data_IF_758623522746
#
_entry.id   IF_758623522746
#
_cell.length_a   1.000
_cell.length_b   1.000
_cell.length_c   1.000
_cell.angle_alpha   90.00
_cell.angle_beta   90.00
_cell.angle_gamma   90.00
#
_symmetry.space_group_name_H-M   'P 1'
#
loop_
_entity.id
_entity.type
_entity.pdbx_description
1 polymer ?
#
# COMPACT_ATOMS: atom_id res chain seq x y z
N UNK A 1 55.90 -55.38 42.93
CA UNK A 1 55.27 -55.68 43.86
C UNK A 1 54.16 -54.30 43.89
N UNK A 2 53.47 -54.44 44.25
CA UNK A 2 52.57 -55.01 44.65
C UNK A 2 51.25 -54.69 44.80
N UNK A 3 50.19 -55.16 44.23
CA UNK A 3 48.32 -54.63 44.25
C UNK A 3 47.83 -54.59 45.54
N UNK A 4 47.63 -53.60 45.72
CA UNK A 4 45.88 -53.69 46.77
C UNK A 4 44.94 -52.79 46.27
N UNK A 5 43.66 -53.59 46.28
CA UNK A 5 42.09 -53.32 46.35
C UNK A 5 41.51 -52.47 47.22
N UNK A 6 40.97 -51.71 46.98
CA UNK A 6 39.27 -51.91 47.90
C UNK A 6 38.73 -50.61 48.21
N UNK A 7 38.01 -49.52 47.31
CA UNK A 7 36.72 -49.45 48.31
C UNK A 7 36.53 -48.66 49.67
N UNK A 8 36.80 -47.39 49.68
CA UNK A 8 35.77 -46.17 50.70
C UNK A 8 34.59 -45.99 49.81
N UNK A 9 33.06 -45.94 50.06
CA UNK A 9 32.04 -45.60 50.30
C UNK A 9 32.44 -44.38 51.39
N UNK A 10 32.28 -42.98 51.33
CA UNK A 10 30.51 -42.73 51.64
C UNK A 10 31.66 -40.56 51.82
N UNK A 11 30.63 -40.16 51.42
CA UNK A 11 30.17 -38.61 52.00
C UNK A 11 30.93 -37.45 51.72
N UNK A 12 30.11 -36.66 51.02
CA UNK A 12 30.86 -35.32 50.74
C UNK A 12 30.33 -34.33 50.00
N UNK A 13 28.93 -34.40 49.62
CA UNK A 13 28.44 -32.77 50.44
C UNK A 13 28.97 -32.12 49.05
N UNK A 14 27.86 -31.28 48.27
CA UNK A 14 28.13 -29.91 47.57
C UNK A 14 28.25 -29.61 46.54
N UNK A 15 27.84 -28.94 45.76
CA UNK A 15 27.90 -28.37 44.03
C UNK A 15 26.94 -28.90 43.51
N UNK A 16 26.07 -28.11 43.47
CA UNK A 16 24.89 -28.36 42.27
C UNK A 16 25.32 -26.80 41.44
N UNK A 17 26.37 -26.77 40.40
CA UNK A 17 26.27 -25.62 39.91
C UNK A 17 26.02 -26.29 38.49
N UNK A 18 24.45 -26.04 38.01
CA UNK A 18 23.34 -26.00 36.74
C UNK A 18 24.00 -24.51 36.89
N UNK A 19 25.37 -24.16 35.05
CA UNK A 19 24.98 -22.60 34.37
C UNK A 19 24.14 -23.14 33.56
N UNK A 20 23.24 -22.60 33.78
CA UNK A 20 22.33 -22.06 32.60
C UNK A 20 22.81 -21.53 31.51
N UNK A 21 22.94 -21.63 30.56
CA UNK A 21 23.59 -20.93 28.95
C UNK A 21 22.13 -20.13 28.59
N UNK A 22 22.08 -19.00 29.07
CA UNK A 22 21.33 -18.20 28.91
C UNK A 22 21.87 -17.75 27.30
N UNK A 23 20.76 -18.46 26.14
CA UNK A 23 20.22 -17.94 24.97
C UNK A 23 20.09 -16.66 24.79
N UNK A 24 21.15 -15.93 24.33
CA UNK A 24 20.46 -14.37 23.89
C UNK A 24 19.91 -14.66 22.23
N UNK A 25 18.56 -14.10 22.34
CA UNK A 25 18.03 -14.51 21.21
C UNK A 25 18.79 -13.49 20.37
N UNK A 26 19.27 -13.56 18.53
CA UNK A 26 19.64 -12.91 18.22
C UNK A 26 18.59 -11.62 17.92
N UNK A 27 19.20 -10.05 17.93
CA UNK A 27 18.34 -9.31 17.64
C UNK A 27 17.31 -9.54 16.56
N UNK A 28 16.15 -9.50 16.24
CA UNK A 28 14.93 -9.75 15.14
C UNK A 28 15.48 -9.26 14.24
N UNK A 29 16.62 -9.56 12.98
CA UNK A 29 16.99 -8.44 12.09
C UNK A 29 15.35 -8.07 11.27
N UNK A 30 14.75 -7.12 11.19
CA UNK A 30 13.42 -6.24 11.07
C UNK A 30 13.59 -6.47 9.49
N UNK A 31 12.90 -7.60 8.92
CA UNK A 31 12.71 -8.62 7.45
C UNK A 31 12.73 -7.47 6.53
N UNK A 32 13.25 -6.66 5.17
CA UNK A 32 12.52 -5.62 4.60
C UNK A 32 11.22 -5.83 4.15
N UNK A 33 10.46 -4.95 4.50
CA UNK A 33 8.78 -5.38 4.09
C UNK A 33 8.69 -5.21 2.87
N UNK A 34 8.89 -5.97 1.79
CA UNK A 34 9.01 -5.31 0.42
C UNK A 34 7.14 -4.83 0.09
N UNK A 35 7.32 -3.80 -0.43
CA UNK A 35 5.29 -2.81 -0.43
C UNK A 35 5.27 -4.14 -1.93
N UNK A 36 4.24 -3.59 -1.72
CA UNK A 36 3.41 -4.22 -3.09
C UNK A 36 3.67 -3.34 -4.61
N UNK A 37 4.01 -3.39 -5.21
CA UNK A 37 4.23 -2.72 -6.42
C UNK A 37 2.84 -1.96 -7.30
N UNK A 38 2.41 -1.07 -6.48
CA UNK A 38 1.62 -0.23 -6.92
C UNK A 38 1.62 0.22 -8.43
N UNK A 39 3.06 0.67 -8.41
CA UNK A 39 3.50 1.54 -10.00
C UNK A 39 3.67 0.19 -10.73
N UNK A 40 4.57 -0.70 -10.77
CA UNK A 40 4.09 -1.39 -11.34
C UNK A 40 2.86 -2.13 -12.45
N UNK A 41 2.07 -2.20 -11.25
CA UNK A 41 0.95 -2.47 -11.27
C UNK A 41 0.43 -1.77 -12.15
N UNK A 42 0.40 -0.05 -11.75
CA UNK A 42 -0.54 1.25 -12.79
C UNK A 42 0.17 0.92 -14.44
N UNK A 43 1.43 0.68 -14.46
CA UNK A 43 2.39 1.31 -15.54
C UNK A 43 1.74 0.03 -16.40
N UNK A 44 1.63 -1.21 -15.92
CA UNK A 44 1.01 -2.25 -16.73
C UNK A 44 -0.50 -1.71 -17.34
N UNK A 45 -1.37 -1.33 -16.40
CA UNK A 45 -2.31 -0.59 -16.35
C UNK A 45 -2.26 0.10 -17.85
N UNK A 46 -1.05 1.02 -17.70
CA UNK A 46 -1.52 2.50 -19.04
C UNK A 46 -1.20 1.71 -20.03
N UNK A 47 -0.17 0.94 -20.02
CA UNK A 47 0.46 0.19 -21.24
C UNK A 47 -0.74 -0.67 -22.03
N UNK A 48 -1.57 -1.53 -21.23
CA UNK A 48 -2.89 -2.27 -21.57
C UNK A 48 -3.93 -1.18 -22.28
N UNK A 49 -4.14 -0.08 -21.71
CA UNK A 49 -5.10 0.91 -21.77
C UNK A 49 -4.72 1.67 -23.15
N UNK A 50 -3.41 2.23 -23.21
CA UNK A 50 -2.57 2.77 -24.90
C UNK A 50 -2.83 1.71 -25.80
N UNK A 51 -2.63 0.42 -25.21
CA UNK A 51 -2.92 -0.49 -26.39
C UNK A 51 -4.35 -0.97 -26.80
N UNK A 52 -6.00 -0.32 -26.04
CA UNK A 52 -6.74 -0.30 -26.51
C UNK A 52 -7.61 1.16 -26.89
N UNK A 53 -8.20 1.48 -27.68
CA UNK A 53 -8.79 3.18 -27.99
C UNK A 53 -9.80 2.98 -27.30
N UNK A 54 -9.77 3.18 -25.54
CA UNK A 54 -11.01 3.09 -24.94
C UNK A 54 -11.31 4.38 -24.85
N UNK A 55 -12.90 5.15 -24.29
CA UNK A 55 -12.99 6.22 -24.74
C UNK A 55 -13.62 6.23 -22.85
N UNK A 56 -13.57 7.96 -22.75
CA UNK A 56 -13.48 8.18 -20.96
C UNK A 56 -14.98 9.02 -21.37
N UNK A 57 -16.08 8.90 -20.10
CA UNK A 57 -16.79 9.53 -19.77
C UNK A 57 -16.46 10.66 -18.42
N UNK A 58 -16.04 11.30 -17.90
CA UNK A 58 -16.08 12.19 -17.50
C UNK A 58 -17.63 13.31 -16.90
N UNK A 59 -17.30 13.16 -15.38
CA UNK A 59 -18.05 14.30 -15.00
C UNK A 59 -17.55 14.76 -13.42
N UNK A 60 -17.73 16.33 -12.89
CA UNK A 60 -17.67 16.87 -12.32
C UNK A 60 -18.51 17.02 -11.15
N UNK A 61 -18.53 17.12 -9.91
CA UNK A 61 -19.38 17.07 -8.89
C UNK A 61 -20.65 16.61 -9.27
N UNK A 62 -21.62 17.47 -9.51
CA UNK A 62 -22.82 16.89 -9.58
C UNK A 62 -23.26 17.11 -10.91
N UNK A 63 -22.36 17.52 -12.14
CA UNK A 63 -22.38 17.55 -13.37
C UNK A 63 -22.91 16.01 -13.88
N UNK A 64 -23.94 16.19 -15.11
CA UNK A 64 -23.98 14.86 -15.56
C UNK A 64 -22.35 14.59 -16.69
N UNK A 65 -22.42 13.05 -16.98
CA UNK A 65 -21.46 12.63 -17.67
C UNK A 65 -20.73 13.45 -19.28
N UNK A 66 -19.91 13.83 -19.56
CA UNK A 66 -19.68 14.14 -20.81
C UNK A 66 -19.74 13.15 -21.53
N UNK A 67 -19.74 13.40 -22.95
CA UNK A 67 -19.66 13.05 -24.01
C UNK A 67 -18.17 12.11 -23.95
N UNK A 68 -18.25 10.42 -24.82
CA UNK A 68 -16.89 9.48 -24.71
C UNK A 68 -15.63 10.35 -25.20
N UNK A 69 -14.75 10.55 -24.88
CA UNK A 69 -13.45 11.24 -25.29
C UNK A 69 -12.11 10.10 -25.39
N UNK A 70 -12.04 9.82 -25.93
CA UNK A 70 -10.61 9.17 -26.32
C UNK A 70 -9.51 9.65 -25.87
N UNK A 71 -8.70 8.90 -25.29
CA UNK A 71 -7.79 9.65 -24.19
C UNK A 71 -6.18 8.94 -24.82
N UNK A 72 -5.42 10.32 -25.21
CA UNK A 72 -4.39 9.43 -26.71
C UNK A 72 -3.23 9.29 -25.57
N UNK A 73 -2.98 9.67 -24.29
CA UNK A 73 -1.98 9.41 -23.56
C UNK A 73 -2.52 9.10 -22.07
N UNK A 74 -2.81 7.56 -21.46
CA UNK A 74 -3.20 7.56 -20.75
C UNK A 74 -1.77 7.66 -19.31
N UNK A 75 -0.72 7.72 -19.76
CA UNK A 75 0.15 7.93 -18.23
C UNK A 75 -0.18 9.25 -17.85
N UNK A 76 -0.15 10.33 -18.95
CA UNK A 76 -0.55 11.79 -18.78
C UNK A 76 -2.02 12.19 -18.06
N UNK A 77 -3.10 11.17 -18.32
CA UNK A 77 -4.51 11.12 -17.65
C UNK A 77 -4.54 10.52 -15.87
N UNK A 78 -3.50 9.16 -15.96
CA UNK A 78 -3.39 9.14 -14.46
C UNK A 78 -2.31 9.01 -13.76
N UNK A 79 -1.46 10.22 -14.26
CA UNK A 79 -0.15 11.03 -13.07
C UNK A 79 -0.79 11.23 -12.15
N UNK A 80 -1.81 11.17 -11.74
CA UNK A 80 -2.37 11.86 -10.06
C UNK A 80 -2.17 10.58 -9.47
N UNK A 81 -2.42 8.98 -10.17
CA UNK A 81 -2.38 7.87 -8.95
C UNK A 81 -0.66 7.24 -9.21
N UNK A 82 -0.15 8.02 -10.31
CA UNK A 82 1.27 6.86 -10.33
C UNK A 82 2.63 7.65 -9.06
N UNK A 83 1.88 9.10 -9.35
CA UNK A 83 2.47 9.84 -8.08
C UNK A 83 2.42 9.34 -6.73
N UNK A 84 1.58 8.76 -6.51
CA UNK A 84 1.78 7.85 -4.83
C UNK A 84 2.75 6.87 -4.49
N UNK A 85 3.77 7.16 -4.45
CA UNK A 85 4.91 6.23 -5.06
C UNK A 85 5.48 5.98 -3.62
N UNK A 86 4.82 5.03 -2.56
CA UNK A 86 5.75 5.17 -1.55
C UNK A 86 6.47 3.80 -2.00
N UNK A 87 7.02 2.95 -2.94
CA UNK A 87 7.99 1.64 -3.26
C UNK A 87 9.22 2.86 -3.36
N UNK A 88 10.07 4.16 -2.40
CA UNK A 88 11.03 4.79 -2.68
C UNK A 88 12.02 3.98 -1.69
N UNK A 89 13.53 3.92 -1.72
CA UNK A 89 14.23 3.34 -0.64
C UNK A 89 14.09 4.33 0.86
N UNK A 90 13.51 5.93 0.53
CA UNK A 90 13.60 6.89 1.49
C UNK A 90 12.41 6.79 2.46
N UNK A 91 11.27 5.61 1.79
CA UNK A 91 10.12 5.32 2.78
C UNK A 91 10.40 4.09 3.30
N UNK A 92 11.04 3.34 3.47
CA UNK A 92 11.39 2.27 4.23
C UNK A 92 11.02 2.54 5.43
N UNK A 93 10.30 1.78 6.16
CA UNK A 93 9.67 2.05 7.52
C UNK A 93 8.75 3.16 8.06
N UNK A 94 8.73 4.42 6.77
CA UNK A 94 7.75 5.51 6.87
C UNK A 94 6.54 5.02 6.95
N UNK A 95 6.21 3.58 6.67
CA UNK A 95 4.76 3.08 6.91
C UNK A 95 4.27 2.01 6.91
N UNK A 96 3.42 1.76 7.99
CA UNK A 96 2.98 0.26 8.55
C UNK A 96 2.35 -0.09 8.12
N UNK A 97 2.53 -1.37 7.46
CA UNK A 97 1.65 -2.52 7.14
C UNK A 97 0.86 -3.13 8.07
N UNK A 98 -0.94 -3.06 7.38
CA UNK A 98 -2.15 -3.75 8.67
C UNK A 98 -2.03 -4.43 7.10
N UNK A 99 -2.48 -5.75 7.05
CA UNK A 99 -3.01 -7.10 6.23
C UNK A 99 -4.48 -7.59 7.01
N UNK A 100 -5.29 -8.09 6.11
CA UNK A 100 -6.61 -7.89 6.19
C UNK A 100 -6.68 -9.78 5.46
N UNK A 101 -7.21 -11.07 5.79
CA UNK A 101 -6.98 -12.12 4.81
C UNK A 101 -8.46 -12.35 4.79
N UNK A 102 -9.53 -12.22 5.85
CA UNK A 102 -11.15 -12.98 5.74
C UNK A 102 -11.86 -10.98 5.97
N UNK A 103 -12.88 -11.34 5.24
CA UNK A 103 -13.54 -12.33 4.16
C UNK A 103 -12.14 -11.97 2.87
N UNK A 104 -11.60 -11.01 2.77
CA UNK A 104 -11.27 -10.43 1.72
C UNK A 104 -9.66 -10.28 1.64
N UNK A 105 -8.87 -10.17 0.90
CA UNK A 105 -7.63 -9.87 0.99
C UNK A 105 -7.43 -8.11 1.26
N UNK A 106 -6.99 -7.69 2.20
CA UNK A 106 -6.72 -6.14 1.87
C UNK A 106 -5.37 -5.86 2.43
N UNK A 107 -4.60 -4.88 1.53
CA UNK A 107 -3.28 -4.11 2.55
C UNK A 107 -3.37 -3.13 2.67
N UNK A 108 -3.52 -2.41 3.43
CA UNK A 108 -3.19 -0.96 4.26
C UNK A 108 -1.93 -0.32 4.79
N UNK A 109 -1.34 0.51 3.74
CA UNK A 109 -0.23 1.20 4.34
C UNK A 109 -0.36 2.39 4.66
N UNK A 110 -0.03 2.68 5.97
CA UNK A 110 -0.49 3.93 6.63
C UNK A 110 0.87 4.64 6.60
N UNK A 111 0.83 6.03 6.39
CA UNK A 111 2.23 7.04 7.14
C UNK A 111 2.07 7.15 8.59
N UNK A 112 3.42 6.69 9.09
CA UNK A 112 3.78 6.57 10.77
C UNK A 112 4.45 8.41 10.64
N UNK A 113 4.80 9.07 9.57
CA UNK A 113 5.15 10.66 9.43
C UNK A 113 4.39 11.09 9.67
N UNK A 114 3.39 12.27 10.21
CA UNK A 114 2.77 14.22 9.40
C UNK A 114 3.35 14.41 8.39
N UNK A 115 4.53 14.13 7.57
CA UNK A 115 5.68 14.91 6.53
C UNK A 115 4.98 14.14 5.60
N UNK A 116 4.93 13.24 5.21
CA UNK A 116 4.27 12.26 4.43
C UNK A 116 2.84 12.77 3.81
N UNK A 117 2.73 13.22 2.25
CA UNK A 117 1.88 13.36 1.66
C UNK A 117 0.99 12.72 1.67
N UNK A 118 1.57 11.07 0.88
CA UNK A 118 0.61 9.80 0.81
C UNK A 118 0.63 9.75 1.98
N UNK A 119 -0.81 9.73 2.92
CA UNK A 119 -0.78 9.30 4.45
C UNK A 119 -1.33 7.75 3.92
N UNK A 120 -2.11 7.36 3.48
CA UNK A 120 -2.48 5.96 3.27
C UNK A 120 -2.48 5.54 1.81
N UNK A 121 -2.53 4.12 1.64
CA UNK A 121 -2.53 3.31 0.57
C UNK A 121 -3.59 2.16 0.88
N UNK A 122 -4.36 2.42 0.27
CA UNK A 122 -5.37 0.34 0.32
C UNK A 122 -5.04 -0.12 -0.67
N UNK A 123 -5.36 -1.39 -0.94
CA UNK A 123 -5.46 -2.59 -1.48
C UNK A 123 -6.36 -3.35 -1.33
N UNK A 124 -7.43 -3.12 -2.06
CA UNK A 124 -8.06 -4.84 -1.74
C UNK A 124 -8.58 -5.84 -3.22
N UNK A 125 -7.90 -6.87 -2.50
CA UNK A 125 -7.99 -7.86 -3.54
C UNK A 125 -9.68 -8.71 -4.00
N UNK A 126 -9.47 -9.07 -5.24
CA UNK A 126 -10.50 -9.83 -5.65
C UNK A 126 -10.05 -11.54 -5.33
N UNK A 127 -11.31 -12.36 -5.30
CA UNK A 127 -10.85 -13.83 -4.97
C UNK A 127 -9.67 -14.32 -5.38
N UNK A 128 -9.34 -14.25 -6.19
CA UNK A 128 -8.29 -14.28 -7.62
C UNK A 128 -7.19 -13.92 -7.25
N UNK A 129 -6.45 -12.88 -6.19
CA UNK A 129 -5.62 -12.06 -5.63
C UNK A 129 -5.32 -10.99 -6.61
N UNK A 130 -5.67 -10.60 -7.81
CA UNK A 130 -5.88 -9.79 -8.72
C UNK A 130 -6.31 -8.52 -7.41
N UNK A 131 -6.13 -7.60 -8.20
CA UNK A 131 -6.38 -5.77 -7.30
C UNK A 131 -7.34 -5.65 -8.15
N UNK A 132 -8.79 -5.31 -6.99
CA UNK A 132 -9.74 -5.35 -7.06
C UNK A 132 -10.23 -3.62 -7.62
N UNK A 133 -9.82 -2.95 -6.43
CA UNK A 133 -9.66 -1.55 -5.65
C UNK A 133 -8.64 -1.32 -5.13
N UNK A 134 -8.44 -0.01 -5.49
CA UNK A 134 -7.00 0.75 -4.94
C UNK A 134 -7.08 2.14 -4.58
N UNK A 135 -7.13 2.37 -2.90
CA UNK A 135 -7.67 3.60 -2.81
C UNK A 135 -6.16 4.61 -2.30
N UNK A 136 -6.28 5.90 -2.16
CA UNK A 136 -5.11 6.64 -1.76
C UNK A 136 -5.68 7.46 -1.26
N UNK A 137 -5.09 7.55 0.39
CA UNK A 137 -5.47 9.49 1.06
C UNK A 137 -4.20 10.01 0.92
N UNK A 138 -3.88 11.60 0.06
CA UNK A 138 -3.18 12.50 -0.03
C UNK A 138 -4.15 13.31 0.92
N UNK A 139 -3.16 13.64 2.47
CA UNK A 139 -2.99 15.47 2.76
C UNK A 139 -1.79 16.33 2.94
N UNK A 140 -1.69 17.58 2.85
CA UNK A 140 -0.55 18.09 2.84
C UNK A 140 -1.75 19.09 3.43
N UNK A 141 -1.12 19.65 5.11
CA UNK A 141 -1.50 20.72 5.92
C UNK A 141 0.09 21.10 6.11
N UNK A 142 -0.15 22.58 6.59
CA UNK A 142 0.72 23.76 6.98
C UNK A 142 -0.22 25.00 6.81
N UNK A 143 0.43 25.77 7.95
CA UNK A 143 0.14 27.27 8.33
C UNK A 143 -0.63 27.64 6.88
N UNK A 144 0.07 27.73 6.29
CA UNK A 144 -0.63 28.61 4.90
C UNK A 144 -1.69 28.12 4.10
N UNK A 145 -1.64 26.36 4.33
CA UNK A 145 -2.47 25.42 3.29
C UNK A 145 -3.17 24.38 3.75
N UNK A 146 -4.39 23.70 3.26
CA UNK A 146 -4.99 22.64 4.12
C UNK A 146 -5.48 21.94 2.93
N UNK A 147 -5.06 20.46 2.44
CA UNK A 147 -5.81 19.77 1.46
C UNK A 147 -5.57 18.05 1.48
N UNK A 148 -6.95 17.86 1.28
CA UNK A 148 -7.03 16.54 1.43
C UNK A 148 -7.41 15.81 -0.36
N UNK A 149 -6.65 15.08 -0.86
CA UNK A 149 -7.51 14.02 -1.85
C UNK A 149 -7.46 12.66 -1.60
N UNK A 150 -8.86 12.40 -1.66
CA UNK A 150 -9.17 10.60 -1.79
C UNK A 150 -8.94 10.16 -3.14
N UNK A 151 -8.51 9.39 -3.22
CA UNK A 151 -8.30 9.31 -5.15
C UNK A 151 -8.61 7.18 -4.84
N UNK A 152 -9.87 7.13 -5.84
CA UNK A 152 -9.75 5.19 -5.94
C UNK A 152 -10.13 5.10 -7.56
N UNK A 153 -9.17 3.80 -7.48
CA UNK A 153 -9.62 2.92 -8.72
C UNK A 153 -10.06 1.24 -8.48
N UNK A 154 -11.03 1.50 -9.37
CA UNK A 154 -11.60 -0.03 -9.57
C UNK A 154 -11.37 -0.76 -10.69
N UNK A 155 -11.04 -1.84 -10.41
CA UNK A 155 -10.49 -2.64 -11.63
C UNK A 155 -11.39 -3.59 -11.65
N UNK A 156 -12.16 -4.36 -13.43
CA UNK A 156 -12.91 -4.96 -13.49
C UNK A 156 -12.14 -6.51 -14.36
N UNK A 157 -12.51 -7.46 -14.00
CA UNK A 157 -11.88 -8.78 -14.54
C UNK A 157 -12.43 -8.37 -16.62
N UNK A 158 -11.52 -8.79 -16.93
CA UNK A 158 -11.68 -9.17 -18.40
C UNK A 158 -11.68 -10.62 -18.70
N UNK A 159 -12.17 -10.79 -20.33
CA UNK A 159 -11.87 -12.20 -20.79
C UNK A 159 -10.05 -12.15 -20.56
N UNK A 160 -10.00 -14.03 -20.72
CA UNK A 160 -9.04 -14.63 -20.39
C UNK A 160 -7.73 -13.79 -19.01
N UNK A 161 -8.49 -13.79 -17.96
CA UNK A 161 -7.77 -13.44 -16.26
C UNK A 161 -7.57 -12.14 -16.29
N UNK A 162 -7.29 -11.13 -17.35
CA UNK A 162 -7.17 -9.53 -17.30
C UNK A 162 -7.74 -9.01 -16.36
N UNK A 163 -7.21 -8.00 -16.08
CA UNK A 163 -7.98 -7.31 -15.27
C UNK A 163 -7.61 -5.97 -15.68
N UNK A 164 -8.48 -4.42 -16.35
CA UNK A 164 -8.51 -3.75 -16.62
C UNK A 164 -9.13 -2.46 -15.44
N UNK A 165 -9.09 -1.41 -15.59
CA UNK A 165 -9.25 -0.23 -15.16
C UNK A 165 -10.86 0.21 -15.77
N UNK A 166 -11.51 0.35 -14.96
CA UNK A 166 -13.04 0.05 -15.64
C UNK A 166 -13.71 1.84 -14.68
N UNK A 167 -13.01 2.27 -13.71
CA UNK A 167 -13.84 3.60 -13.23
C UNK A 167 -12.24 3.87 -12.61
N UNK A 168 -12.42 5.27 -11.85
CA UNK A 168 -11.90 6.14 -11.40
C UNK A 168 -12.57 7.41 -11.09
N UNK A 169 -11.80 7.29 -8.92
CA UNK A 169 -12.91 8.71 -9.00
C UNK A 169 -11.63 9.38 -7.78
N UNK A 170 -11.62 10.45 -7.94
CA UNK A 170 -10.71 11.84 -7.30
C UNK A 170 -11.79 12.77 -6.41
N UNK A 171 -12.06 12.83 -4.92
CA UNK A 171 -12.70 14.02 -4.20
C UNK A 171 -12.08 14.56 -3.15
N UNK A 172 -11.89 15.73 -3.02
CA UNK A 172 -11.11 16.71 -2.04
C UNK A 172 -11.09 17.58 -1.73
N UNK A 173 -10.88 18.55 -1.44
CA UNK A 173 -10.40 20.06 -0.83
C UNK A 173 -9.43 20.35 -1.04
N UNK A 174 -9.28 21.81 -0.90
CA UNK A 174 -8.28 23.15 -0.90
C UNK A 174 -8.48 24.01 -0.15
N UNK A 175 -8.06 24.09 0.88
CA UNK A 175 -8.41 25.45 1.55
C UNK A 175 -6.95 25.93 1.77
N UNK A 176 -6.60 27.73 1.66
CA UNK A 176 -5.56 28.27 1.82
C UNK A 176 -6.02 29.12 2.70
N UNK A 177 -5.30 29.97 3.25
CA UNK A 177 -5.62 31.33 4.80
C UNK A 177 -6.48 32.35 4.53
N UNK A 178 -6.33 32.91 3.02
CA UNK A 178 -6.94 33.72 2.59
C UNK A 178 -8.24 34.10 1.75
N UNK A 179 -8.75 32.62 1.26
CA UNK A 179 -10.01 31.87 0.57
C UNK A 179 -10.49 31.15 1.30
N UNK A 180 -11.65 30.49 0.34
CA UNK A 180 -12.70 29.34 0.21
C UNK A 180 -11.75 28.53 0.44
N UNK A 181 -13.06 27.50 1.03
CA UNK A 181 -12.48 25.89 0.99
C UNK A 181 -13.04 25.41 -0.55
N UNK A 182 -12.16 25.34 -1.45
CA UNK A 182 -12.56 24.93 -2.77
C UNK A 182 -12.77 22.92 -2.53
N UNK A 183 -14.13 22.65 -2.70
CA UNK A 183 -14.38 21.33 -2.68
C UNK A 183 -14.29 20.83 -4.18
N UNK A 184 -13.58 19.55 -4.79
CA UNK A 184 -13.70 19.03 -6.21
C UNK A 184 -14.15 17.67 -6.28
N UNK A 185 -14.99 16.83 -6.79
CA UNK A 185 -15.23 15.61 -7.15
C UNK A 185 -15.07 15.66 -8.73
N UNK A 186 -14.55 14.45 -9.15
CA UNK A 186 -14.19 14.15 -10.48
C UNK A 186 -14.45 12.57 -10.58
N UNK A 187 -14.99 11.74 -11.05
CA UNK A 187 -15.35 10.54 -11.98
C UNK A 187 -15.09 10.04 -13.40
N UNK A 188 -14.32 9.29 -13.59
CA UNK A 188 -14.63 9.01 -14.87
C UNK A 188 -14.91 7.51 -15.02
N UNK A 189 -15.15 7.27 -16.07
CA UNK A 189 -15.96 5.78 -16.42
C UNK A 189 -15.43 5.50 -17.70
N UNK A 190 -14.76 3.81 -17.97
CA UNK A 190 -14.28 3.68 -19.14
C UNK A 190 -15.44 3.29 -19.91
N UNK A 191 -15.34 3.34 -21.18
CA UNK A 191 -16.14 3.02 -22.13
C UNK A 191 -15.60 2.42 -23.27
N UNK A 192 -16.42 1.27 -24.16
CA UNK A 192 -15.31 0.67 -25.51
C UNK A 192 -15.50 1.30 -26.39
#
# INVERSE_FOLDING_TARGET
MQKHKLWCLAFGLFGLMASTACDTEPPAQKKKQAFYDVKDFLDQQIHQLNSLKLRVQKKSGQSEFSSPQEIKDWAQELALFTSAHINRPIFEGEYALSQTVVPVKKLLYKANSPELTTREIEIIFSANQLPDTIRFLYQKKSWFYDSERKMEMVFARQAGQKIRLAHYKVVGFQKSILGDCQNYALMARLTQ
#
